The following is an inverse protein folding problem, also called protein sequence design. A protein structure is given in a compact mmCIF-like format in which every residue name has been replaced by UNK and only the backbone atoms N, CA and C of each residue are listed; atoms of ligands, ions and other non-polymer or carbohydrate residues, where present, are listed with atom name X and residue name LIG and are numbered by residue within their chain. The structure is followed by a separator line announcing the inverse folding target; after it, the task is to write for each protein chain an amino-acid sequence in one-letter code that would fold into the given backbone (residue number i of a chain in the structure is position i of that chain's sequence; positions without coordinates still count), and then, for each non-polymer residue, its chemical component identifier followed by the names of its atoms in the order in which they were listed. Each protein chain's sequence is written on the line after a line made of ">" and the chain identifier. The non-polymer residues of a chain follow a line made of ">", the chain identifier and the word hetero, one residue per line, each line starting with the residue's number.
data_IF_495149898582
#
_entry.id   IF_495149898582
#
_cell.length_a   1.000
_cell.length_b   1.000
_cell.length_c   1.000
_cell.angle_alpha   90.00
_cell.angle_beta   90.00
_cell.angle_gamma   90.00
#
_symmetry.space_group_name_H-M   'P 1'
#
loop_
_entity.id
_entity.type
_entity.pdbx_description
1 polymer ?
#
# COMPACT_ATOMS: atom_id res chain seq x y z
N UNK A 1 -12.97 6.35 -21.55
CA UNK A 1 -11.98 6.74 -20.86
C UNK A 1 -12.18 6.34 -19.63
N UNK A 2 -10.74 5.53 -19.04
CA UNK A 2 -11.01 5.19 -17.62
C UNK A 2 -10.53 6.30 -16.33
N UNK A 3 -11.12 5.96 -15.11
CA UNK A 3 -11.30 6.69 -14.43
C UNK A 3 -10.02 6.19 -13.63
N UNK A 4 -9.40 7.58 -13.12
CA UNK A 4 -8.15 7.87 -12.09
C UNK A 4 -8.30 6.50 -11.05
N UNK A 5 -7.02 6.02 -10.63
CA UNK A 5 -7.63 5.09 -9.26
C UNK A 5 -7.80 5.97 -8.26
N UNK A 6 -8.30 5.30 -7.32
CA UNK A 6 -8.21 5.25 -5.71
C UNK A 6 -7.10 5.31 -5.28
N UNK A 7 -6.13 6.33 -4.81
CA UNK A 7 -5.03 6.12 -4.13
C UNK A 7 -4.51 6.07 -2.52
N UNK A 8 -4.30 4.28 -2.42
CA UNK A 8 -4.36 4.37 -0.62
C UNK A 8 -2.52 4.57 0.10
N UNK A 9 -2.71 4.75 0.89
CA UNK A 9 -1.08 5.16 1.51
C UNK A 9 -1.41 4.77 2.65
N UNK A 10 -0.07 3.71 2.85
CA UNK A 10 0.06 2.76 3.91
C UNK A 10 1.43 3.30 4.63
N UNK A 11 1.48 4.05 5.74
CA UNK A 11 2.76 4.24 6.61
C UNK A 11 3.51 2.82 7.09
N UNK A 12 4.29 3.47 7.56
CA UNK A 12 5.38 2.23 8.20
C UNK A 12 5.46 2.63 9.79
N UNK A 13 6.16 1.70 10.44
CA UNK A 13 5.81 1.37 12.06
C UNK A 13 5.74 2.74 12.74
N UNK A 14 6.88 3.70 12.61
CA UNK A 14 7.13 4.85 13.14
C UNK A 14 6.25 5.83 12.84
N UNK A 15 5.62 5.83 11.98
CA UNK A 15 4.56 6.54 11.21
C UNK A 15 2.77 6.73 11.84
N UNK A 16 2.17 7.41 11.07
CA UNK A 16 0.87 7.34 10.86
C UNK A 16 0.57 7.97 9.71
N UNK A 17 -0.53 8.35 9.34
CA UNK A 17 -1.15 8.60 8.64
C UNK A 17 -1.12 10.24 7.90
N UNK A 18 -1.28 10.39 8.85
CA UNK A 18 -0.49 12.27 8.99
C UNK A 18 1.29 12.08 8.27
N UNK A 19 1.84 11.32 8.39
CA UNK A 19 3.14 11.40 7.85
C UNK A 19 3.24 11.57 6.23
N UNK A 20 1.76 11.07 5.37
CA UNK A 20 1.54 11.15 4.40
C UNK A 20 1.48 12.44 3.72
N UNK A 21 0.94 13.96 4.44
CA UNK A 21 0.74 14.93 4.03
C UNK A 21 1.33 15.69 3.03
N UNK A 22 2.48 15.55 3.03
CA UNK A 22 3.19 16.47 1.93
C UNK A 22 3.07 15.56 0.32
N UNK A 23 3.04 14.03 0.90
CA UNK A 23 2.56 13.41 -0.26
C UNK A 23 1.19 13.49 -0.87
N UNK A 24 0.21 13.70 -0.08
CA UNK A 24 -1.01 13.73 -0.11
C UNK A 24 -1.37 15.44 -1.17
N UNK A 25 -0.63 16.61 -0.64
CA UNK A 25 -0.68 17.56 -1.18
C UNK A 25 -0.24 17.44 -2.43
N UNK A 26 1.22 17.34 -2.73
CA UNK A 26 1.56 16.66 -4.18
C UNK A 26 0.99 16.18 -5.30
N UNK A 27 0.81 15.15 -5.13
CA UNK A 27 -0.08 14.05 -5.80
C UNK A 27 -1.72 15.38 -5.94
N UNK A 28 -2.27 15.75 -4.74
CA UNK A 28 -3.19 16.64 -5.28
C UNK A 28 -2.83 17.94 -6.37
N UNK A 29 -1.90 18.28 -6.00
CA UNK A 29 -1.39 19.75 -7.35
C UNK A 29 -1.05 19.15 -8.58
N UNK A 30 -0.75 17.53 -8.90
CA UNK A 30 -0.96 16.77 -9.60
C UNK A 30 -2.13 16.04 -10.66
N UNK A 31 -3.62 16.18 -9.58
CA UNK A 31 -4.64 16.44 -10.11
C UNK A 31 -5.21 14.95 -9.90
N UNK A 32 -4.69 14.47 -8.89
CA UNK A 32 -5.03 13.13 -7.95
C UNK A 32 -6.17 13.50 -7.19
N UNK A 33 -7.38 12.83 -7.27
CA UNK A 33 -7.92 13.94 -5.82
C UNK A 33 -8.54 12.81 -5.14
N UNK A 34 -8.41 11.44 -5.27
CA UNK A 34 -9.37 10.44 -4.29
C UNK A 34 -7.97 9.76 -3.81
N UNK A 35 -7.68 10.55 -2.96
CA UNK A 35 -6.43 9.84 -1.76
C UNK A 35 -6.92 10.33 -0.36
N UNK A 36 -6.37 8.62 -0.29
CA UNK A 36 -6.85 8.31 1.36
C UNK A 36 -5.72 7.92 1.81
N UNK A 37 -5.20 7.98 3.16
CA UNK A 37 -3.85 7.42 3.96
C UNK A 37 -4.84 6.41 5.56
N UNK A 38 -4.34 5.41 5.43
CA UNK A 38 -4.72 4.20 6.30
C UNK A 38 -4.12 4.70 7.59
N UNK A 39 -5.01 4.50 8.52
CA UNK A 39 -4.13 4.86 9.87
C UNK A 39 -3.98 3.16 10.41
N UNK A 40 -2.72 2.66 10.34
CA UNK A 40 -2.79 2.04 10.64
C UNK A 40 -2.49 1.50 12.49
N UNK A 41 -3.02 0.49 13.16
CA UNK A 41 -3.14 -0.22 14.56
C UNK A 41 -1.86 0.03 14.93
N UNK A 42 -1.24 -1.00 14.34
CA UNK A 42 0.61 -1.27 14.54
C UNK A 42 -0.10 -2.63 15.79
N UNK A 43 -0.74 -3.51 15.63
CA UNK A 43 -0.91 -4.21 16.64
C UNK A 43 -0.13 -5.65 16.11
N UNK A 44 -1.20 -5.68 14.91
CA UNK A 44 -0.18 -6.63 14.37
C UNK A 44 -0.30 -6.56 12.40
N UNK A 45 0.50 -7.65 12.13
CA UNK A 45 0.30 -7.59 10.73
C UNK A 45 -1.10 -7.89 10.49
N UNK A 46 -1.91 -8.60 10.52
CA UNK A 46 -3.16 -9.06 10.56
C UNK A 46 -4.16 -7.93 10.29
N UNK A 47 -3.47 -7.02 11.54
CA UNK A 47 -4.96 -6.09 11.93
C UNK A 47 -4.60 -4.68 11.34
N UNK A 48 -3.38 -4.75 10.66
CA UNK A 48 -2.96 -3.50 9.86
C UNK A 48 -3.78 -4.05 8.31
N UNK A 49 -3.20 -5.00 7.57
CA UNK A 49 -4.21 -5.52 6.89
C UNK A 49 -5.58 -5.51 6.99
N UNK A 50 -6.33 -6.01 7.65
CA UNK A 50 -7.65 -6.16 7.75
C UNK A 50 -7.94 -4.62 7.53
N UNK A 51 -7.32 -3.29 8.25
CA UNK A 51 -8.06 -2.30 8.33
C UNK A 51 -7.85 -2.00 7.11
N UNK A 52 -6.52 -2.25 6.11
CA UNK A 52 -6.82 -1.45 4.64
C UNK A 52 -7.41 -1.95 3.86
N UNK A 53 -7.64 -3.22 3.98
CA UNK A 53 -8.86 -3.88 3.12
C UNK A 53 -10.34 -3.64 3.44
N UNK A 54 -10.59 -2.81 4.75
CA UNK A 54 -11.83 -1.72 4.88
C UNK A 54 -11.88 -1.12 3.66
N UNK A 55 -10.42 0.07 4.56
CA UNK A 55 -10.60 0.99 3.27
C UNK A 55 -10.62 0.56 1.70
N UNK A 56 -9.85 -0.79 1.37
CA UNK A 56 -10.15 -0.81 -0.54
C UNK A 56 -11.84 -0.87 -0.23
N UNK A 57 -12.10 -1.83 0.24
CA UNK A 57 -13.78 -2.43 0.03
C UNK A 57 -14.93 -1.06 0.15
N UNK A 58 -14.67 0.13 0.52
CA UNK A 58 -15.12 1.10 0.53
C UNK A 58 -15.03 1.73 -0.98
N UNK A 59 -14.15 1.67 -2.14
CA UNK A 59 -13.93 2.00 -2.31
C UNK A 59 -14.67 1.65 -3.81
N UNK A 60 -15.42 2.52 -4.94
CA UNK A 60 -16.23 1.79 -6.09
C UNK A 60 -15.71 1.77 -7.16
N UNK A 61 -14.14 1.65 -7.28
CA UNK A 61 -13.39 2.04 -8.47
C UNK A 61 -12.47 1.39 -8.39
N UNK A 62 -11.39 1.41 -9.05
CA UNK A 62 -9.40 1.04 -9.25
C UNK A 62 -9.06 1.56 -8.41
N UNK A 63 -8.46 0.93 -7.46
CA UNK A 63 -7.35 1.29 -6.40
C UNK A 63 -5.96 0.58 -6.24
N UNK A 64 -5.18 1.77 -6.18
CA UNK A 64 -3.86 1.76 -6.45
C UNK A 64 -2.72 1.72 -5.17
N UNK A 65 -2.39 0.98 -4.71
CA UNK A 65 -1.94 0.77 -3.41
C UNK A 65 -0.37 1.39 -3.08
N UNK A 66 -0.25 2.01 -1.93
CA UNK A 66 1.04 2.50 -2.01
C UNK A 66 1.80 2.43 -0.84
N UNK A 67 2.65 1.30 -0.81
CA UNK A 67 3.58 1.67 0.49
C UNK A 67 4.65 1.72 1.28
N UNK A 68 4.76 2.59 2.50
CA UNK A 68 6.44 3.01 2.48
C UNK A 68 6.75 2.06 3.86
N UNK A 69 7.98 1.38 3.77
CA UNK A 69 8.25 0.71 4.89
C UNK A 69 7.85 -0.66 4.89
N UNK A 70 7.11 -0.52 6.53
CA UNK A 70 6.56 -1.52 6.57
C UNK A 70 5.53 -1.52 6.06
N UNK A 71 4.59 -0.44 5.82
CA UNK A 71 3.48 -0.08 4.80
C UNK A 71 3.69 -1.21 3.69
N UNK A 72 5.27 -1.60 3.25
CA UNK A 72 4.97 -2.69 1.76
C UNK A 72 4.37 -4.17 2.34
N UNK A 73 4.72 -4.17 3.58
CA UNK A 73 4.06 -5.74 3.82
C UNK A 73 2.62 -5.84 3.84
N UNK A 74 2.49 -4.31 4.81
CA UNK A 74 0.88 -4.43 5.02
C UNK A 74 0.16 -4.12 3.37
N UNK A 75 0.28 -3.52 2.59
CA UNK A 75 0.25 -3.38 1.22
C UNK A 75 0.06 -4.86 0.30
N UNK A 76 0.76 -5.69 0.38
CA UNK A 76 0.94 -7.27 -0.14
C UNK A 76 0.16 -7.69 0.22
N UNK A 77 -0.29 -8.08 1.85
CA UNK A 77 -1.52 -8.73 2.24
C UNK A 77 -2.52 -8.62 2.39
N UNK A 78 -2.92 -7.08 1.73
CA UNK A 78 -4.12 -6.70 1.98
C UNK A 78 -4.69 -6.27 0.28
N UNK A 79 -3.30 -6.48 -0.81
CA UNK A 79 -3.41 -5.74 -2.05
C UNK A 79 -4.23 -7.41 -2.87
N UNK A 80 -4.95 -8.16 -2.11
CA UNK A 80 -5.62 -9.06 -2.54
C UNK A 80 -6.98 -9.31 -2.90
N UNK A 81 -7.24 -8.27 -3.57
CA UNK A 81 -8.65 -7.33 -3.77
C UNK A 81 -8.83 -7.45 -4.71
N UNK A 82 -10.04 -7.66 -5.61
CA UNK A 82 -10.15 -7.62 -7.32
C UNK A 82 -10.32 -6.24 -7.57
N UNK A 83 -10.46 -5.29 -6.76
CA UNK A 83 -10.32 -3.98 -6.97
C UNK A 83 -8.99 -3.05 -7.16
N UNK A 84 -7.93 -4.03 -6.86
CA UNK A 84 -6.55 -3.40 -6.85
C UNK A 84 -6.11 -3.68 -7.66
N UNK A 85 -5.36 -2.58 -8.42
CA UNK A 85 -4.78 -2.54 -9.65
C UNK A 85 -3.54 -2.70 -9.63
N UNK A 86 -2.73 -2.39 -8.84
CA UNK A 86 -1.21 -1.93 -8.78
C UNK A 86 -1.02 -1.78 -7.16
N UNK A 87 0.68 -1.68 -6.83
CA UNK A 87 0.97 -2.19 -5.56
C UNK A 87 2.14 -1.32 -5.64
N UNK A 88 2.67 -0.32 -4.80
CA UNK A 88 4.01 0.75 -4.95
C UNK A 88 4.65 1.00 -3.99
N UNK A 89 5.59 0.34 -3.92
CA UNK A 89 6.66 0.10 -2.53
C UNK A 89 7.36 1.31 -2.52
N UNK A 90 7.72 1.95 -1.90
CA UNK A 90 8.58 3.17 -1.43
C UNK A 90 9.22 2.94 0.02
N UNK A 91 10.58 2.76 -0.56
CA UNK A 91 11.62 2.23 0.70
C UNK A 91 11.09 1.39 1.35
N UNK A 92 10.50 0.33 0.75
CA UNK A 92 9.85 -0.64 1.67
C UNK A 92 10.49 -2.24 1.12
N UNK A 93 9.99 -3.11 2.23
CA UNK A 93 9.89 -4.57 1.54
C UNK A 93 8.97 -4.76 0.47
N UNK A 94 9.57 -5.80 -0.38
CA UNK A 94 8.17 -6.33 -0.99
C UNK A 94 7.99 -7.32 -1.25
N UNK A 95 7.61 -7.89 -0.24
CA UNK A 95 7.65 -9.37 0.34
C UNK A 95 6.37 -10.18 -0.65
N UNK A 96 6.46 -11.54 -0.85
CA UNK A 96 5.21 -11.82 -0.92
C UNK A 96 4.28 -12.64 0.44
N UNK A 97 2.71 -13.07 -0.05
CA UNK A 97 1.74 -12.57 0.92
C UNK A 97 2.48 -13.68 1.68
N UNK A 98 2.38 -13.37 3.26
CA UNK A 98 2.68 -14.70 4.44
C UNK A 98 3.59 -14.33 4.66
N UNK A 99 5.07 -13.88 3.82
CA UNK A 99 6.35 -13.58 4.21
C UNK A 99 6.72 -12.30 5.33
N UNK A 100 7.43 -12.70 6.22
CA UNK A 100 7.47 -11.67 7.63
C UNK A 100 8.57 -10.63 6.90
N UNK A 101 8.33 -9.54 6.83
CA UNK A 101 9.47 -8.51 6.76
C UNK A 101 10.95 -8.56 7.33
N UNK A 102 10.98 -9.18 8.55
CA UNK A 102 12.22 -9.41 9.16
C UNK A 102 13.03 -10.19 8.66
N UNK A 103 12.23 -11.18 7.22
CA UNK A 103 12.80 -12.31 6.53
C UNK A 103 13.33 -11.72 5.24
N UNK A 104 12.93 -10.39 4.86
CA UNK A 104 13.61 -10.04 4.05
C UNK A 104 15.11 -9.54 4.00
N UNK A 105 16.20 -9.97 3.32
CA UNK A 105 17.29 -9.15 3.01
C UNK A 105 17.32 -7.38 3.17
N UNK A 106 18.78 -6.92 3.47
CA UNK A 106 18.93 -5.89 2.65
C UNK A 106 18.55 -5.69 1.00
N UNK A 107 19.13 -6.68 0.70
CA UNK A 107 19.28 -6.34 -1.03
C UNK A 107 17.90 -6.38 -1.73
N UNK A 108 16.91 -6.89 -0.71
CA UNK A 108 15.51 -7.04 -1.11
C UNK A 108 14.73 -5.21 -0.85
N UNK A 109 15.47 -4.52 -0.49
CA UNK A 109 14.78 -3.33 -0.52
C UNK A 109 14.97 -2.26 -1.80
N UNK A 110 13.51 -1.97 -1.72
CA UNK A 110 13.59 -0.65 -3.12
C UNK A 110 13.17 0.40 -2.72
N UNK A 111 13.64 1.71 -3.21
CA UNK A 111 13.52 2.50 -2.97
C UNK A 111 11.45 3.18 -3.61
N UNK A 112 11.87 2.78 -4.86
CA UNK A 112 10.40 2.05 -5.40
C UNK A 112 10.44 1.62 -6.06
N UNK A 113 9.53 0.53 -5.94
CA UNK A 113 8.75 -0.93 -6.73
C UNK A 113 7.34 -1.22 -6.82
N UNK A 114 6.72 -0.89 -8.32
CA UNK A 114 5.54 -1.43 -8.77
C UNK A 114 5.61 -2.68 -8.87
N UNK A 115 4.45 -3.18 -8.79
CA UNK A 115 4.15 -4.97 -9.08
C UNK A 115 2.48 -4.85 -9.01
N UNK A 116 2.36 -5.73 -9.72
CA UNK A 116 0.60 -6.09 -9.73
C UNK A 116 -0.05 -6.85 -8.76
N UNK A 117 -0.46 -7.06 -7.99
CA UNK A 117 -1.18 -8.46 -7.23
C UNK A 117 -1.10 -9.49 -7.53
N UNK A 118 -1.67 -9.68 -9.10
CA UNK A 118 -1.96 -11.60 -9.63
C UNK A 118 -0.44 -12.06 -9.76
N UNK A 119 0.15 -10.92 -10.28
CA UNK A 119 1.94 -11.03 -10.84
C UNK A 119 2.55 -11.40 -9.02
N UNK A 120 2.40 -10.62 -7.96
CA UNK A 120 2.81 -10.78 -7.21
C UNK A 120 2.59 -11.90 -6.16
N UNK A 121 1.67 -12.74 -6.82
CA UNK A 121 1.01 -14.23 -6.00
C UNK A 121 2.27 -15.10 -6.56
N UNK A 122 2.83 -15.27 -7.68
CA UNK A 122 3.42 -15.72 -8.23
C UNK A 122 2.88 -17.30 -9.16
N UNK A 123 1.14 -16.61 -9.31
CA UNK A 123 0.62 -17.59 -9.69
C UNK A 123 1.11 -17.87 -11.25
#
# INVERSE_FOLDING_TARGET
>A
MGSTPTIILAHGFWGGAAHWGRVILALSRLGHKDLHAVELPLTSLADDAERTRKMIAQQSGPVLLVGHSYGGAVITEAGNQPNVTGLVYIAAFAPDAGESPGGITQQDLSLIHISEPTRRRGI
#
